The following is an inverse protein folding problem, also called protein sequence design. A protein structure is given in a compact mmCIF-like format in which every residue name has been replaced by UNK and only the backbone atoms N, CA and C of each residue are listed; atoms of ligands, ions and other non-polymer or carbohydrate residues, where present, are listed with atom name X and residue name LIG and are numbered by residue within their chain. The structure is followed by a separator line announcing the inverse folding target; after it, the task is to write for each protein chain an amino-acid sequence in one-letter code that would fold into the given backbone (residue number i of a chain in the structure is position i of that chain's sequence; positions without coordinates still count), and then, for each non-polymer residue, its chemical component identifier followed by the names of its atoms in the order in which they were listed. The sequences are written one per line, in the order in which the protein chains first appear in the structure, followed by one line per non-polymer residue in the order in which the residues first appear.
data_IF_461745263984
#
_entry.id   IF_461745263984
#
_cell.length_a   1.000
_cell.length_b   1.000
_cell.length_c   1.000
_cell.angle_alpha   90.00
_cell.angle_beta   90.00
_cell.angle_gamma   90.00
#
_symmetry.space_group_name_H-M   'P 1'
#
loop_
_entity.id
_entity.type
_entity.pdbx_description
1 polymer ?
#
# COMPACT_ATOMS: atom_id res chain seq x y z
N UNK A 1 42.57 -28.73 -81.45
CA UNK A 1 42.72 -27.75 -82.36
C UNK A 1 42.20 -27.78 -83.38
N UNK A 2 41.49 -26.32 -84.25
CA UNK A 2 41.53 -24.73 -83.72
C UNK A 2 40.04 -23.89 -83.58
N UNK A 3 40.28 -23.48 -83.16
CA UNK A 3 39.50 -21.47 -83.32
C UNK A 3 39.81 -21.68 -85.03
N UNK A 4 38.61 -20.87 -85.69
CA UNK A 4 37.68 -19.55 -84.98
C UNK A 4 36.48 -19.21 -85.51
N UNK A 5 35.95 -18.61 -84.77
CA UNK A 5 35.12 -17.47 -84.86
C UNK A 5 35.81 -16.51 -86.27
N UNK A 6 34.95 -16.11 -87.31
CA UNK A 6 33.84 -14.78 -86.81
C UNK A 6 32.63 -14.06 -87.63
N UNK A 7 32.52 -13.53 -87.30
CA UNK A 7 31.23 -12.21 -87.41
C UNK A 7 31.11 -11.76 -88.72
N UNK A 8 30.58 -10.69 -89.47
CA UNK A 8 29.43 -10.04 -89.31
C UNK A 8 28.17 -9.83 -90.12
N UNK A 9 27.43 -8.41 -89.62
CA UNK A 9 26.93 -7.92 -90.25
C UNK A 9 25.92 -8.20 -91.17
N UNK A 10 24.65 -7.70 -90.85
CA UNK A 10 23.79 -5.99 -90.57
C UNK A 10 22.40 -6.36 -91.31
N UNK A 11 22.06 -5.05 -90.75
CA UNK A 11 20.73 -4.78 -91.06
C UNK A 11 19.55 -5.64 -91.73
N UNK A 12 17.91 -5.05 -91.07
CA UNK A 12 16.79 -4.51 -91.31
C UNK A 12 15.67 -5.19 -91.12
N UNK A 13 15.45 -4.33 -90.06
CA UNK A 13 14.03 -4.34 -90.08
C UNK A 13 12.86 -4.99 -90.64
N UNK A 14 12.01 -5.69 -89.71
CA UNK A 14 10.78 -5.63 -89.19
C UNK A 14 9.98 -6.72 -89.02
N UNK A 15 9.32 -6.79 -88.31
CA UNK A 15 8.05 -7.33 -87.26
C UNK A 15 7.41 -6.91 -86.65
N UNK A 16 6.18 -6.38 -87.01
CA UNK A 16 5.08 -6.27 -85.72
C UNK A 16 4.63 -6.81 -84.17
N UNK A 17 3.39 -5.79 -84.34
CA UNK A 17 3.01 -6.43 -83.43
C UNK A 17 2.96 -6.12 -81.28
N UNK A 18 1.92 -5.33 -81.13
CA UNK A 18 1.36 -5.31 -79.78
C UNK A 18 2.25 -4.92 -78.28
N UNK A 19 1.02 -4.53 -77.36
CA UNK A 19 0.56 -3.28 -77.37
C UNK A 19 0.83 -2.89 -75.60
N UNK A 20 1.41 -1.51 -75.39
CA UNK A 20 1.04 -0.70 -73.98
C UNK A 20 1.20 0.42 -73.80
N UNK A 21 0.79 1.21 -72.74
CA UNK A 21 0.61 1.14 -71.62
C UNK A 21 -0.55 1.92 -70.72
N UNK A 22 -1.50 1.36 -70.12
CA UNK A 22 -1.35 1.41 -69.14
C UNK A 22 -1.65 2.54 -68.27
N UNK A 23 -2.64 2.85 -67.41
CA UNK A 23 -2.35 3.88 -66.49
C UNK A 23 -1.54 4.23 -65.13
N UNK A 24 -1.59 5.25 -64.27
CA UNK A 24 -0.63 4.89 -63.51
C UNK A 24 -1.80 4.92 -62.12
N UNK A 25 -1.09 3.89 -61.71
CA UNK A 25 -1.80 3.96 -59.97
C UNK A 25 -0.58 3.60 -59.35
N UNK A 26 -0.31 4.50 -58.25
CA UNK A 26 1.24 4.52 -57.42
C UNK A 26 0.53 3.03 -56.13
N UNK A 27 1.28 2.14 -55.88
CA UNK A 27 1.43 1.73 -54.46
C UNK A 27 2.43 1.74 -53.18
N UNK A 28 2.19 2.08 -52.57
CA UNK A 28 3.43 2.26 -51.08
C UNK A 28 3.70 1.23 -50.52
N UNK A 29 4.70 1.40 -49.97
CA UNK A 29 5.50 0.18 -49.16
C UNK A 29 5.07 0.39 -47.91
N UNK A 30 4.30 -0.57 -47.41
CA UNK A 30 3.98 -0.41 -46.07
C UNK A 30 4.54 -1.62 -45.31
N UNK A 31 5.62 -1.38 -44.11
CA UNK A 31 6.37 -2.20 -43.26
C UNK A 31 5.35 -2.00 -42.01
N UNK A 32 5.10 -2.82 -40.94
CA UNK A 32 4.54 -2.64 -39.45
C UNK A 32 4.93 -3.64 -39.09
N UNK A 33 6.02 -4.04 -38.38
CA UNK A 33 6.30 -4.08 -36.92
C UNK A 33 5.92 -3.76 -36.03
N UNK A 34 4.55 -5.00 -35.30
CA UNK A 34 4.17 -4.68 -34.44
C UNK A 34 5.09 -4.89 -33.05
N UNK A 35 5.58 -3.63 -32.53
CA UNK A 35 6.21 -4.24 -30.74
C UNK A 35 5.03 -4.02 -29.87
N UNK A 36 4.73 -5.18 -29.28
CA UNK A 36 3.66 -4.75 -28.34
C UNK A 36 4.94 -4.78 -27.00
N UNK A 37 5.31 -3.18 -26.83
CA UNK A 37 5.16 -3.21 -25.72
C UNK A 37 3.84 -2.94 -24.32
N UNK A 38 4.26 -4.27 -23.57
CA UNK A 38 3.05 -4.52 -22.66
C UNK A 38 3.37 -3.58 -21.82
N UNK A 39 3.23 -2.39 -22.33
CA UNK A 39 3.07 -1.54 -20.69
C UNK A 39 2.10 -1.92 -19.36
N UNK A 40 3.23 -1.88 -18.11
CA UNK A 40 2.58 -2.43 -16.90
C UNK A 40 1.32 -1.77 -16.49
N UNK A 41 -0.62 -1.68 -17.18
CA UNK A 41 -1.06 -0.96 -16.57
C UNK A 41 -1.10 -1.08 -15.21
N UNK A 42 -0.16 0.08 -14.44
CA UNK A 42 -0.53 0.45 -13.04
C UNK A 42 -1.92 0.59 -12.90
N UNK A 43 -3.01 0.12 -12.53
CA UNK A 43 -4.43 0.66 -12.38
C UNK A 43 -3.81 1.91 -11.34
N UNK A 44 -4.46 2.72 -11.86
CA UNK A 44 -3.76 4.22 -10.84
C UNK A 44 -5.16 3.77 -9.95
N UNK A 45 -5.08 3.97 -8.73
CA UNK A 45 -5.67 3.89 -7.82
C UNK A 45 -6.85 5.17 -7.93
N UNK A 46 -8.20 5.01 -8.01
CA UNK A 46 -9.39 5.87 -8.17
C UNK A 46 -9.29 6.56 -6.61
N UNK A 47 -8.43 7.89 -6.31
CA UNK A 47 -8.94 8.53 -5.30
C UNK A 47 -10.25 8.98 -4.61
N UNK A 48 -10.76 8.80 -5.87
CA UNK A 48 -12.17 9.18 -6.10
C UNK A 48 -13.56 7.83 -5.88
N UNK A 49 -13.04 7.34 -5.52
CA UNK A 49 -14.11 5.79 -5.29
C UNK A 49 -14.23 5.80 -3.82
N UNK A 50 -15.40 6.51 -3.96
CA UNK A 50 -16.18 7.36 -2.42
C UNK A 50 -17.36 5.85 -2.00
N UNK A 51 -16.68 4.54 -1.38
CA UNK A 51 -17.23 3.58 -0.29
C UNK A 51 -17.47 4.41 0.67
N UNK A 52 -16.50 4.87 1.30
CA UNK A 52 -16.60 6.06 2.57
C UNK A 52 -15.55 6.88 2.24
N UNK A 53 -14.92 7.89 3.40
CA UNK A 53 -14.04 8.50 3.75
C UNK A 53 -12.84 8.20 4.91
N UNK A 54 -11.87 7.74 4.79
CA UNK A 54 -11.15 7.05 6.05
C UNK A 54 -11.43 8.13 7.56
N UNK A 55 -12.05 8.69 7.40
CA UNK A 55 -13.05 9.30 8.98
C UNK A 55 -13.43 7.84 9.89
N UNK A 56 -12.90 7.99 10.89
CA UNK A 56 -13.56 7.05 11.85
C UNK A 56 -12.41 5.73 12.88
N UNK A 57 -13.14 5.10 13.22
CA UNK A 57 -11.75 4.02 13.94
C UNK A 57 -12.09 3.17 13.36
N UNK A 58 -11.14 2.02 12.73
CA UNK A 58 -10.86 0.90 12.42
C UNK A 58 -10.14 -0.07 12.75
N UNK A 59 -10.72 -1.10 13.71
CA UNK A 59 -10.26 -2.21 14.15
C UNK A 59 -10.25 -3.63 13.39
N UNK A 60 -8.80 -4.38 13.88
CA UNK A 60 -9.20 -6.29 13.28
C UNK A 60 -9.65 -7.03 13.99
N UNK A 61 -9.95 -8.18 13.94
CA UNK A 61 -10.46 -9.04 14.82
C UNK A 61 -11.90 -8.94 15.16
N UNK A 62 -12.30 -9.33 16.41
CA UNK A 62 -13.25 -8.97 17.42
C UNK A 62 -13.73 -7.20 17.42
N UNK A 63 -12.43 -6.41 17.43
CA UNK A 63 -12.71 -5.00 17.46
C UNK A 63 -12.20 -4.41 18.97
N UNK A 64 -12.20 -5.23 19.76
CA UNK A 64 -11.61 -5.09 21.33
C UNK A 64 -10.16 -4.26 21.40
N UNK A 65 -8.94 -4.15 20.20
CA UNK A 65 -8.41 -3.01 20.12
C UNK A 65 -8.98 -1.84 20.04
N UNK A 66 -9.43 -0.60 20.56
CA UNK A 66 -9.46 0.25 19.84
C UNK A 66 -8.56 1.83 20.31
N UNK A 67 -8.47 2.87 19.78
CA UNK A 67 -7.75 3.99 19.55
C UNK A 67 -8.59 4.59 20.72
N UNK A 68 -7.44 6.17 21.53
CA UNK A 68 -7.92 6.35 22.22
C UNK A 68 -8.13 5.80 23.87
N UNK A 69 -8.98 7.33 24.89
CA UNK A 69 -8.07 7.10 26.17
C UNK A 69 -8.49 5.58 26.67
N UNK A 70 -9.76 5.00 25.44
CA UNK A 70 -9.43 3.12 26.32
C UNK A 70 -8.96 2.18 26.08
N UNK A 71 -7.42 3.32 25.57
CA UNK A 71 -6.35 2.06 24.88
C UNK A 71 -4.91 2.75 25.67
N UNK A 72 -4.79 3.98 25.58
CA UNK A 72 -3.42 4.92 25.91
C UNK A 72 -4.01 5.87 26.53
N UNK A 73 -2.86 6.04 27.74
CA UNK A 73 -3.01 7.13 28.73
C UNK A 73 -1.03 7.51 28.69
N UNK A 74 -1.13 8.24 27.52
CA UNK A 74 0.92 8.39 27.39
C UNK A 74 1.11 8.97 28.70
N UNK A 75 0.69 9.67 29.10
CA UNK A 75 0.72 10.85 30.43
C UNK A 75 1.20 9.83 31.82
N UNK A 76 0.65 8.85 31.69
CA UNK A 76 0.79 7.81 32.48
C UNK A 76 2.28 7.27 32.98
N UNK A 77 3.43 7.91 33.39
CA UNK A 77 4.52 6.97 32.75
C UNK A 77 5.17 5.65 33.39
N UNK A 78 4.21 5.28 34.31
CA UNK A 78 4.31 4.15 34.86
C UNK A 78 3.19 2.92 34.38
N UNK A 79 2.15 3.81 33.61
CA UNK A 79 0.83 2.32 32.93
C UNK A 79 0.11 3.07 31.62
N UNK A 80 0.94 3.36 30.72
CA UNK A 80 0.72 3.83 29.33
C UNK A 80 -0.24 3.19 28.68
N UNK A 81 -0.85 2.25 29.53
CA UNK A 81 -1.76 1.02 28.28
C UNK A 81 -2.66 0.33 29.26
N UNK A 82 -3.67 0.21 28.63
CA UNK A 82 -4.88 -0.31 29.20
C UNK A 82 -5.46 -1.74 28.02
N UNK A 83 -5.10 -2.74 28.72
CA UNK A 83 -5.19 -4.09 27.78
C UNK A 83 -6.43 -4.03 27.67
N UNK A 84 -6.96 -4.38 26.35
CA UNK A 84 -8.29 -4.99 26.02
C UNK A 84 -8.46 -6.41 26.11
N UNK A 85 -9.47 -7.33 26.17
CA UNK A 85 -9.23 -8.95 26.37
C UNK A 85 -8.73 -9.47 25.26
N UNK A 86 -8.82 -9.15 24.04
CA UNK A 86 -8.66 -9.71 22.79
C UNK A 86 -7.02 -8.81 22.26
N UNK A 87 -6.26 -9.76 21.55
CA UNK A 87 -5.62 -8.63 20.36
C UNK A 87 -5.93 -8.15 19.13
N UNK A 88 -5.28 -7.55 18.95
CA UNK A 88 -5.55 -6.28 17.51
C UNK A 88 -4.88 -5.20 17.32
N UNK A 89 -5.32 -4.75 16.21
CA UNK A 89 -4.62 -3.35 15.64
C UNK A 89 -5.93 -2.70 15.35
N UNK A 90 -6.23 -1.43 15.58
CA UNK A 90 -6.48 -0.32 15.38
C UNK A 90 -5.68 0.83 14.95
N UNK A 91 -6.94 1.70 13.81
CA UNK A 91 -6.73 3.01 13.62
C UNK A 91 -7.57 3.77 13.38
N UNK A 92 -7.26 5.13 14.00
CA UNK A 92 -8.26 5.77 13.83
C UNK A 92 -7.72 7.07 13.12
N UNK A 93 -8.89 7.42 12.18
CA UNK A 93 -8.48 8.61 11.19
C UNK A 93 -9.56 10.12 11.14
N UNK A 94 -8.87 11.17 11.25
CA UNK A 94 -9.86 12.09 10.91
C UNK A 94 -9.43 13.15 9.50
N UNK A 95 -10.56 13.97 9.55
CA UNK A 95 -10.75 14.77 8.02
C UNK A 95 -9.41 15.80 8.35
N UNK A 96 -9.19 16.38 9.09
CA UNK A 96 -7.74 17.24 9.05
C UNK A 96 -6.56 16.64 9.32
N UNK A 97 -6.32 15.43 9.06
CA UNK A 97 -5.03 14.28 8.30
C UNK A 97 -4.17 14.18 9.40
N UNK A 98 -4.99 13.59 10.72
CA UNK A 98 -4.28 12.96 11.98
C UNK A 98 -4.65 11.79 11.96
N UNK A 99 -3.87 10.63 12.47
CA UNK A 99 -3.88 9.42 12.42
C UNK A 99 -3.63 9.11 14.33
N UNK A 100 -4.34 7.84 14.72
CA UNK A 100 -3.57 7.01 15.94
C UNK A 100 -3.61 5.80 15.81
N UNK A 101 -2.56 5.17 16.30
CA UNK A 101 -2.43 3.65 15.72
C UNK A 101 -2.44 2.96 18.12
N UNK A 102 -2.67 1.74 17.48
CA UNK A 102 -2.61 1.23 18.51
C UNK A 102 -2.74 -0.13 18.54
N UNK A 103 -1.75 -1.09 18.70
CA UNK A 103 -1.56 -2.45 18.70
C UNK A 103 -1.89 -2.83 20.23
N UNK A 104 -2.17 -3.81 20.36
CA UNK A 104 -1.89 -5.45 21.21
C UNK A 104 -1.86 -6.73 20.57
N UNK A 105 -0.86 -7.13 20.50
CA UNK A 105 -0.29 -8.76 20.09
C UNK A 105 0.61 -9.38 20.77
N UNK A 106 0.57 -10.44 20.84
CA UNK A 106 1.11 -11.76 21.25
C UNK A 106 2.21 -12.43 20.18
N UNK A 107 3.29 -12.82 20.40
CA UNK A 107 4.48 -13.39 20.13
C UNK A 107 4.44 -14.87 21.04
N UNK A 108 3.49 -16.11 20.73
CA UNK A 108 3.91 -17.55 20.86
C UNK A 108 4.54 -17.60 20.86
N UNK A 109 5.27 -18.64 21.91
CA UNK A 109 6.45 -19.35 22.25
C UNK A 109 6.37 -21.13 22.10
N UNK A 110 5.84 -22.01 21.11
CA UNK A 110 5.45 -23.17 20.72
C UNK A 110 6.33 -24.37 22.17
N UNK A 111 7.64 -24.11 22.22
CA UNK A 111 8.32 -24.87 22.74
C UNK A 111 8.10 -24.52 24.25
N UNK A 112 7.82 -23.28 24.85
CA UNK A 112 7.42 -22.90 26.16
C UNK A 112 6.45 -21.98 26.13
N UNK A 113 5.50 -22.41 26.19
CA UNK A 113 3.71 -21.52 26.31
C UNK A 113 4.07 -20.57 27.79
N UNK A 114 4.72 -20.78 28.57
CA UNK A 114 4.61 -20.24 29.20
C UNK A 114 5.19 -18.66 29.44
N UNK A 115 6.03 -19.01 28.24
CA UNK A 115 7.32 -17.95 27.89
C UNK A 115 6.67 -17.12 27.15
N UNK A 116 4.77 -16.76 26.69
CA UNK A 116 4.27 -15.97 25.51
C UNK A 116 5.08 -14.19 26.22
N UNK A 117 5.29 -13.80 24.74
CA UNK A 117 5.63 -12.05 24.86
C UNK A 117 4.21 -11.58 24.36
N UNK A 118 3.62 -10.34 25.25
CA UNK A 118 2.77 -9.38 24.86
C UNK A 118 3.58 -7.95 24.44
N UNK A 119 2.90 -7.45 23.06
CA UNK A 119 3.48 -6.52 22.76
C UNK A 119 2.65 -5.21 22.60
N UNK A 120 2.37 -4.38 23.45
CA UNK A 120 1.46 -3.19 23.32
C UNK A 120 2.28 -1.89 22.30
N UNK A 121 1.66 -0.89 22.14
CA UNK A 121 1.98 0.24 20.75
C UNK A 121 1.28 0.82 20.49
N UNK A 122 1.41 2.30 21.19
CA UNK A 122 0.73 3.42 20.92
C UNK A 122 1.40 4.42 20.02
N UNK A 123 1.06 5.57 18.84
CA UNK A 123 1.45 6.70 18.75
C UNK A 123 0.53 6.79 17.81
N UNK A 124 0.64 8.34 17.25
CA UNK A 124 -0.30 9.16 16.51
C UNK A 124 0.78 10.21 15.62
N UNK A 125 0.10 10.81 15.12
CA UNK A 125 0.76 11.60 14.24
C UNK A 125 -0.34 12.06 12.95
N UNK A 126 0.38 12.26 11.39
CA UNK A 126 -0.34 13.01 10.33
C UNK A 126 0.07 11.92 9.51
N UNK A 127 -1.09 11.58 8.42
CA UNK A 127 -1.46 10.72 7.59
C UNK A 127 -1.01 11.42 5.97
N UNK A 128 -0.59 11.03 4.89
CA UNK A 128 -0.77 11.98 3.77
C UNK A 128 -0.64 10.64 2.75
N UNK A 129 -1.88 11.21 2.11
CA UNK A 129 -2.21 10.27 0.55
C UNK A 129 -0.71 11.14 -0.48
N UNK A 130 -0.80 10.06 -1.50
CA UNK A 130 0.38 10.22 -1.96
C UNK A 130 -0.35 10.14 -3.57
N UNK A 131 0.75 10.51 -4.63
CA UNK A 131 -0.45 10.70 -6.13
C UNK A 131 -0.22 9.53 -6.78
N UNK A 132 0.59 8.70 -6.14
CA UNK A 132 1.08 6.86 -6.73
C UNK A 132 0.26 6.36 -6.07
N UNK A 133 -0.74 6.63 -4.90
CA UNK A 133 -1.53 5.32 -4.73
C UNK A 133 -1.03 5.06 -3.19
N UNK A 134 -0.13 5.74 -2.68
CA UNK A 134 0.44 5.11 -1.39
C UNK A 134 0.05 5.86 -0.38
N UNK A 135 0.34 5.35 0.82
CA UNK A 135 -0.37 6.35 2.55
C UNK A 135 0.92 6.04 3.60
N UNK A 136 1.39 7.39 3.56
CA UNK A 136 2.16 7.50 4.44
C UNK A 136 2.11 7.75 6.12
N UNK A 137 2.15 7.49 7.60
CA UNK A 137 1.75 7.68 8.62
C UNK A 137 2.85 7.99 9.48
N UNK A 138 2.83 9.31 9.41
CA UNK A 138 4.22 10.15 10.17
C UNK A 138 3.88 10.72 11.46
N UNK A 139 4.83 9.94 12.50
CA UNK A 139 4.43 10.36 14.31
C UNK A 139 5.43 11.57 14.34
N UNK A 140 6.08 12.03 13.22
CA UNK A 140 7.09 12.68 13.61
C UNK A 140 6.69 14.00 14.52
N UNK A 141 5.64 14.82 14.19
CA UNK A 141 5.12 15.86 14.93
C UNK A 141 4.67 15.34 16.17
N UNK A 142 4.70 14.62 16.60
CA UNK A 142 4.23 14.04 18.18
C UNK A 142 5.10 12.70 18.10
N UNK A 143 6.69 13.07 18.00
CA UNK A 143 7.73 12.00 18.05
C UNK A 143 7.81 11.77 19.80
N UNK A 144 7.55 12.72 20.89
CA UNK A 144 7.61 12.54 22.48
C UNK A 144 6.61 11.82 23.01
N UNK A 145 5.42 11.70 22.28
CA UNK A 145 4.61 11.02 22.69
C UNK A 145 4.39 9.29 22.30
N UNK A 146 4.80 8.79 21.21
CA UNK A 146 4.60 7.05 21.43
C UNK A 146 4.94 6.24 22.60
N UNK A 147 4.49 4.85 22.82
CA UNK A 147 5.21 4.17 23.47
C UNK A 147 5.24 2.93 23.32
N UNK A 148 5.80 2.08 23.33
CA UNK A 148 6.19 0.79 23.05
C UNK A 148 6.07 -0.20 24.91
N UNK A 149 5.54 -1.32 24.83
CA UNK A 149 5.52 -2.00 25.85
C UNK A 149 5.70 -3.34 26.03
N UNK A 150 6.54 -3.98 25.99
CA UNK A 150 7.25 -5.44 25.86
C UNK A 150 7.18 -5.81 27.29
N UNK A 151 5.78 -7.30 27.10
CA UNK A 151 6.07 -8.06 28.56
C UNK A 151 6.78 -9.60 28.31
N UNK A 152 7.69 -10.02 28.51
CA UNK A 152 8.41 -10.79 28.41
C UNK A 152 8.21 -12.17 29.69
N UNK A 153 7.65 -12.67 29.98
CA UNK A 153 7.49 -13.37 31.46
C UNK A 153 8.82 -14.16 31.57
N UNK A 154 9.54 -14.68 30.57
CA UNK A 154 11.11 -15.01 30.68
C UNK A 154 11.86 -14.96 30.44
N UNK A 155 12.17 -13.27 30.27
CA UNK A 155 13.62 -12.21 30.01
C UNK A 155 13.95 -12.06 31.39
N UNK A 156 15.23 -11.50 31.60
CA UNK A 156 15.50 -10.88 32.62
C UNK A 156 15.07 -9.68 33.17
N UNK A 157 14.46 -9.19 32.23
CA UNK A 157 13.47 -7.94 32.49
C UNK A 157 11.89 -8.18 31.87
N UNK A 158 10.72 -8.49 32.73
CA UNK A 158 9.82 -8.76 32.39
C UNK A 158 8.42 -7.88 31.60
N UNK A 159 9.35 -6.76 31.85
CA UNK A 159 8.35 -5.32 31.38
C UNK A 159 9.45 -4.20 30.98
N UNK A 160 9.05 -3.90 29.63
CA UNK A 160 10.18 -2.61 29.31
C UNK A 160 9.51 -1.71 28.31
N UNK A 161 9.49 -0.70 29.18
CA UNK A 161 8.49 0.58 28.74
C UNK A 161 9.85 1.72 27.41
N UNK A 162 9.68 1.58 26.29
CA UNK A 162 10.04 2.77 25.58
C UNK A 162 9.50 3.53 24.80
N UNK A 163 10.17 4.64 24.38
CA UNK A 163 9.25 5.62 23.36
C UNK A 163 9.12 4.65 21.50
N UNK A 164 7.89 5.32 21.18
CA UNK A 164 7.78 4.70 20.18
C UNK A 164 7.73 6.37 19.02
N UNK A 165 8.27 6.17 17.69
CA UNK A 165 8.20 7.06 16.63
C UNK A 165 8.70 6.15 15.48
N UNK A 166 7.71 5.31 14.83
CA UNK A 166 7.88 4.78 13.55
C UNK A 166 6.71 5.27 12.62
N UNK A 167 7.20 5.45 11.23
CA UNK A 167 6.66 6.32 10.39
C UNK A 167 6.40 4.49 9.25
N UNK A 168 5.11 4.63 8.88
CA UNK A 168 4.39 3.90 8.11
C UNK A 168 4.20 3.99 7.08
N UNK A 169 4.59 3.22 5.92
CA UNK A 169 4.24 3.43 3.98
C UNK A 169 3.03 2.30 4.22
N UNK A 170 2.27 2.50 3.17
CA UNK A 170 1.40 1.67 2.58
C UNK A 170 1.80 1.58 1.35
N UNK A 171 1.74 1.12 0.52
CA UNK A 171 1.74 1.11 -0.92
C UNK A 171 0.67 0.77 -1.79
N UNK A 172 -0.45 1.07 -1.08
CA UNK A 172 -2.39 0.96 -1.62
C UNK A 172 -2.98 1.00 -0.55
N UNK A 173 -4.29 1.24 -1.06
CA UNK A 173 -5.48 1.22 -0.03
C UNK A 173 -6.49 0.74 -0.47
N UNK A 174 -7.50 -0.16 -0.25
CA UNK A 174 -8.91 0.18 -0.97
C UNK A 174 -10.20 -0.24 0.60
N UNK A 175 -11.09 0.35 0.20
CA UNK A 175 -12.04 -0.08 1.43
C UNK A 175 -12.94 -0.23 0.54
N UNK A 176 -13.76 -1.54 1.39
CA UNK A 176 -15.37 -2.55 0.48
C UNK A 176 -16.05 -2.64 1.50
N UNK A 177 -17.26 -2.92 1.32
CA UNK A 177 -18.13 -3.42 1.99
C UNK A 177 -17.48 -5.21 2.06
N UNK A 178 -17.32 -5.36 3.40
CA UNK A 178 -17.18 -6.91 3.27
C UNK A 178 -18.80 -7.73 3.91
N UNK A 179 -19.24 -8.77 2.12
CA UNK A 179 -20.02 -9.66 2.46
C UNK A 179 -20.72 -10.36 3.92
N UNK A 180 -19.44 -10.75 4.13
CA UNK A 180 -19.35 -11.77 6.01
C UNK A 180 -20.04 -11.24 7.15
N UNK A 181 -19.19 -9.68 7.15
CA UNK A 181 -19.66 -9.10 8.07
C UNK A 181 -20.52 -7.92 8.12
N UNK A 182 -21.04 -7.49 7.02
CA UNK A 182 -21.72 -6.40 6.49
C UNK A 182 -21.35 -5.15 6.80
N UNK A 183 -19.80 -5.06 7.06
CA UNK A 183 -19.44 -3.49 7.43
C UNK A 183 -18.10 -3.25 6.70
N UNK A 184 -17.77 -1.93 6.81
CA UNK A 184 -16.85 -1.59 5.85
C UNK A 184 -15.30 -2.04 5.81
N UNK A 185 -14.91 -2.24 5.42
CA UNK A 185 -13.37 -2.93 5.30
C UNK A 185 -12.42 -1.98 4.78
N UNK A 186 -11.75 -1.73 5.35
CA UNK A 186 -10.24 -0.76 5.03
C UNK A 186 -9.49 -2.09 4.78
N UNK A 187 -8.63 -2.55 3.74
CA UNK A 187 -7.61 -2.93 3.49
C UNK A 187 -6.42 -2.41 2.63
N UNK A 188 -5.21 -2.39 3.70
CA UNK A 188 -3.97 -1.87 3.42
C UNK A 188 -2.89 -2.36 2.72
N UNK A 189 -2.11 -1.74 2.31
CA UNK A 189 -1.21 -3.16 1.76
C UNK A 189 0.54 -2.32 2.16
N UNK A 190 1.02 -3.27 2.57
CA UNK A 190 2.18 -3.33 2.91
C UNK A 190 3.05 -2.32 2.27
N UNK A 191 4.15 -2.03 2.30
CA UNK A 191 5.65 -1.81 1.63
C UNK A 191 6.12 -2.55 1.23
N UNK A 192 6.25 -4.18 1.36
CA UNK A 192 6.94 -5.36 0.86
C UNK A 192 5.18 -5.86 -0.35
N UNK A 193 4.39 -5.39 -0.14
CA UNK A 193 3.03 -5.91 -1.25
C UNK A 193 2.43 -6.74 -0.53
N UNK A 194 2.86 -7.16 0.72
CA UNK A 194 1.66 -7.70 1.31
C UNK A 194 0.46 -6.97 2.21
N UNK A 195 -0.47 -7.87 2.18
CA UNK A 195 -1.99 -6.92 2.69
C UNK A 195 -1.98 -7.43 4.23
N UNK A 196 -2.12 -5.89 4.77
CA UNK A 196 -1.85 -5.66 6.20
C UNK A 196 -3.60 -6.51 6.65
N UNK A 197 -3.52 -6.57 8.28
CA UNK A 197 -4.75 -6.99 8.50
C UNK A 197 -5.83 -6.19 8.26
N UNK A 198 -7.30 -7.03 7.73
CA UNK A 198 -8.21 -6.53 7.68
C UNK A 198 -8.90 -5.76 8.90
N UNK A 199 -9.01 -4.43 8.12
CA UNK A 199 -9.70 -3.37 9.69
C UNK A 199 -10.93 -3.09 9.14
N UNK A 200 -11.71 -3.21 10.51
CA UNK A 200 -13.28 -3.02 10.08
C UNK A 200 -13.56 -1.07 10.94
N UNK A 201 -14.20 -0.87 10.41
CA UNK A 201 -14.87 0.48 10.90
C UNK A 201 -15.71 -0.07 12.41
N UNK A 202 -15.30 0.41 13.22
CA UNK A 202 -16.11 -0.03 14.60
C UNK A 202 -16.74 1.49 15.17
N UNK A 203 -16.36 2.66 14.81
CA UNK A 203 -16.92 3.63 15.31
C UNK A 203 -16.65 5.38 14.51
N UNK A 204 -17.74 5.86 13.89
CA UNK A 204 -17.54 7.15 13.62
C UNK A 204 -18.48 8.48 14.27
N UNK A 205 -18.02 9.26 14.51
CA UNK A 205 -16.68 10.44 14.49
C UNK A 205 -15.45 9.09 15.05
N UNK A 206 -14.27 9.29 14.80
CA UNK A 206 -13.14 8.52 14.99
C UNK A 206 -12.80 8.69 17.05
N UNK A 207 -12.59 7.96 17.71
CA UNK A 207 -12.32 7.72 19.22
C UNK A 207 -10.35 7.60 19.01
N UNK A 208 -10.21 9.07 19.90
CA UNK A 208 -8.62 9.23 19.75
C UNK A 208 -8.37 9.71 20.64
N UNK A 209 -7.08 10.07 21.51
CA UNK A 209 -6.68 11.13 22.18
C UNK A 209 -6.60 12.22 21.53
N UNK A 210 -6.18 13.31 22.21
CA UNK A 210 -6.32 14.50 21.19
C UNK A 210 -4.68 15.06 20.66
N UNK A 211 -4.98 15.28 19.03
CA UNK A 211 -4.45 15.67 18.14
C UNK A 211 -3.29 17.31 18.56
N UNK A 212 -2.55 16.91 19.13
CA UNK A 212 -1.58 17.78 20.11
C UNK A 212 -0.51 17.11 20.89
N UNK A 213 0.62 17.44 21.13
CA UNK A 213 1.38 17.13 21.99
C UNK A 213 1.39 16.96 23.55
N UNK A 214 1.43 15.56 23.98
CA UNK A 214 0.54 15.31 25.32
C UNK A 214 1.51 15.36 25.89
N UNK A 215 2.99 14.92 25.93
CA UNK A 215 3.83 14.54 27.24
C UNK A 215 5.07 15.58 26.76
N UNK A 216 5.25 16.38 25.46
CA UNK A 216 6.79 17.74 25.41
C UNK A 216 5.74 18.81 26.56
N UNK A 217 4.89 18.96 27.28
CA UNK A 217 4.77 20.22 28.48
C UNK A 217 5.91 19.70 29.14
N UNK A 218 7.19 19.64 29.32
CA UNK A 218 8.20 19.98 30.56
C UNK A 218 8.91 20.91 30.19
#
# INVERSE_FOLDING_TARGET
MGRPTPRPSSSSSSSSSLPTLAAWTTLTVSTLLLLLTATPCEAAQDFTSNLTNWEGTWSTGTGAVVTGPGFADPMNNNKPFKYPTNTGISYSFTNDGYFEESQYRFLGNGSKPTCSKAVAIWQHGRYYFHDNGSVTMDPSIFSADGRVLVQDPCAAQTEILTYYNQPELFNGWTITIDNHHQAYMLQLIRFDGSYFPRLFLTVRPPTMLPTADLTAAT
#
